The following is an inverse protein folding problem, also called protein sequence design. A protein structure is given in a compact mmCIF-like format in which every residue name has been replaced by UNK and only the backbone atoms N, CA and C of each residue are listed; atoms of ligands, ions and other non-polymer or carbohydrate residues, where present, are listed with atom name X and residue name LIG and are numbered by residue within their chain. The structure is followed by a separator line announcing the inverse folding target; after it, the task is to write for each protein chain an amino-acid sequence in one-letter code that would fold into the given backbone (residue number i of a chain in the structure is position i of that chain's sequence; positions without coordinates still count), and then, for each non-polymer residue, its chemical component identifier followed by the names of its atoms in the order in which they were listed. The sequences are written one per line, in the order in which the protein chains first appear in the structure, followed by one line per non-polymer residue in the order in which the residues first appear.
data_IF_245889361180
#
_entry.id   IF_245889361180
#
_cell.length_a   1.000
_cell.length_b   1.000
_cell.length_c   1.000
_cell.angle_alpha   90.00
_cell.angle_beta   90.00
_cell.angle_gamma   90.00
#
_symmetry.space_group_name_H-M   'P 1'
#
loop_
_entity.id
_entity.type
_entity.pdbx_description
1 polymer ?
#
# COMPACT_ATOMS: atom_id res chain seq x y z
N UNK A 1 9.15 -15.38 20.85
CA UNK A 1 9.32 -14.32 19.77
C UNK A 1 7.92 -13.34 19.65
N UNK A 2 7.52 -12.60 20.08
CA UNK A 2 6.63 -11.38 19.99
C UNK A 2 6.26 -10.95 18.78
N UNK A 3 4.54 -11.29 17.97
CA UNK A 3 4.63 -10.86 17.30
C UNK A 3 4.72 -9.47 16.72
N UNK A 4 5.69 -8.89 16.18
CA UNK A 4 5.55 -7.41 15.24
C UNK A 4 4.84 -7.31 14.28
N UNK A 5 3.72 -6.51 14.89
CA UNK A 5 2.35 -5.92 14.07
C UNK A 5 2.98 -5.12 12.18
N UNK A 6 2.46 -5.52 11.52
CA UNK A 6 2.93 -4.81 10.34
C UNK A 6 2.80 -2.52 10.13
N UNK A 7 2.25 -2.75 11.66
CA UNK A 7 2.12 -1.03 11.83
C UNK A 7 4.04 -0.56 12.23
N UNK A 8 4.94 -1.64 12.82
CA UNK A 8 6.02 -0.88 13.19
C UNK A 8 7.28 -1.38 12.16
N UNK A 9 7.16 -2.07 11.21
CA UNK A 9 7.85 -2.14 9.59
C UNK A 9 7.42 -1.02 8.60
N UNK A 10 6.25 -0.43 8.47
CA UNK A 10 6.23 0.34 7.46
C UNK A 10 6.58 1.99 8.33
N UNK A 11 6.30 2.42 9.34
CA UNK A 11 6.99 3.63 10.05
C UNK A 11 8.20 3.73 10.08
N UNK A 12 8.73 2.59 10.63
CA UNK A 12 9.88 2.85 11.10
C UNK A 12 11.69 2.40 9.90
N UNK A 13 11.39 1.75 9.18
CA UNK A 13 12.22 1.27 8.22
C UNK A 13 12.23 2.34 7.20
N UNK A 14 11.40 2.34 6.86
CA UNK A 14 10.98 2.59 5.40
C UNK A 14 11.09 4.05 5.41
N UNK A 15 10.79 4.76 6.06
CA UNK A 15 11.15 6.54 6.48
C UNK A 15 12.58 6.57 6.80
N UNK A 16 13.28 5.46 7.67
CA UNK A 16 14.81 5.50 7.51
C UNK A 16 15.66 5.37 6.82
N UNK A 17 15.44 4.12 5.46
CA UNK A 17 16.17 4.95 4.05
C UNK A 17 16.14 6.24 3.66
N UNK A 18 15.58 7.47 3.62
CA UNK A 18 15.53 8.51 3.56
C UNK A 18 15.43 9.59 4.18
N UNK A 19 16.70 10.00 4.79
CA UNK A 19 17.04 11.04 5.90
C UNK A 19 16.44 12.19 6.06
N UNK A 20 15.74 12.92 4.79
CA UNK A 20 14.91 13.99 4.79
C UNK A 20 13.78 13.98 4.32
N UNK A 21 12.79 14.69 5.28
CA UNK A 21 11.33 14.97 4.47
C UNK A 21 11.03 15.83 3.65
N UNK A 22 12.04 16.70 3.89
CA UNK A 22 11.93 18.50 2.83
C UNK A 22 12.09 17.58 1.37
N UNK A 23 13.51 17.30 0.92
CA UNK A 23 14.02 16.54 0.01
C UNK A 23 13.21 15.72 -0.78
N UNK A 24 12.38 14.97 -0.06
CA UNK A 24 11.46 13.56 -0.46
C UNK A 24 10.18 14.55 -1.52
N UNK A 25 9.73 15.36 -0.31
CA UNK A 25 9.05 16.32 -1.40
C UNK A 25 9.13 17.14 -2.45
N UNK A 26 10.12 17.69 -2.28
CA UNK A 26 10.83 18.19 -3.68
C UNK A 26 11.03 16.96 -4.84
N UNK A 27 11.70 16.28 -4.76
CA UNK A 27 11.68 15.23 -5.60
C UNK A 27 10.37 14.00 -5.36
N UNK A 28 9.12 15.20 -5.59
CA UNK A 28 8.05 14.45 -6.04
C UNK A 28 7.63 12.89 -4.96
N UNK A 29 8.03 12.55 -4.14
CA UNK A 29 7.97 11.42 -2.85
C UNK A 29 6.57 11.80 -1.69
N UNK A 30 5.17 11.99 -1.94
CA UNK A 30 4.14 11.56 -1.11
C UNK A 30 3.44 10.77 -0.49
N UNK A 31 3.43 11.11 0.88
CA UNK A 31 3.06 10.04 1.33
C UNK A 31 1.95 10.30 1.83
N UNK A 32 0.54 9.96 1.74
CA UNK A 32 -1.10 10.25 2.23
C UNK A 32 -0.89 9.28 3.28
N UNK A 33 -1.51 10.46 4.22
CA UNK A 33 -1.51 9.91 5.70
C UNK A 33 -2.86 9.38 6.03
N UNK A 34 -2.30 8.36 7.11
CA UNK A 34 -3.45 7.28 7.50
C UNK A 34 -4.68 7.22 7.52
N UNK A 35 -5.32 8.44 7.91
CA UNK A 35 -6.86 9.08 7.95
C UNK A 35 -7.65 9.24 6.40
N UNK A 36 -6.55 9.56 5.90
CA UNK A 36 -7.05 9.97 4.50
C UNK A 36 -7.32 8.43 3.46
N UNK A 37 -5.88 7.91 3.74
CA UNK A 37 -6.48 6.58 3.37
C UNK A 37 -7.36 5.80 3.77
N UNK A 38 -7.75 5.70 5.06
CA UNK A 38 -9.12 5.22 5.95
C UNK A 38 -10.27 5.50 5.68
N UNK A 39 -10.41 6.81 5.06
CA UNK A 39 -11.30 7.70 4.58
C UNK A 39 -11.71 7.09 3.26
N UNK A 40 -10.71 7.20 2.58
CA UNK A 40 -10.90 6.89 1.32
C UNK A 40 -11.15 5.77 0.81
N UNK A 41 -10.68 4.17 1.62
CA UNK A 41 -11.16 3.12 1.17
C UNK A 41 -12.62 2.94 1.98
N UNK A 42 -12.76 3.53 2.80
CA UNK A 42 -14.52 3.22 3.36
C UNK A 42 -15.55 4.07 2.58
N UNK A 43 -14.72 4.93 1.46
CA UNK A 43 -15.71 5.06 0.54
C UNK A 43 -16.25 4.13 -0.52
N UNK A 44 -15.42 2.84 -0.56
CA UNK A 44 -16.01 2.04 -1.67
C UNK A 44 -16.64 1.48 -1.11
N UNK A 45 -17.53 0.85 -2.37
CA UNK A 45 -18.78 0.26 -2.36
C UNK A 45 -18.48 -1.05 -2.46
N UNK A 46 -17.97 -1.88 -1.96
CA UNK A 46 -17.43 -3.55 -2.15
C UNK A 46 -18.40 -4.27 -2.71
N UNK A 47 -19.60 -4.22 -2.57
CA UNK A 47 -21.02 -4.92 -2.46
C UNK A 47 -21.69 -5.23 -3.83
N UNK A 48 -20.97 -3.85 -4.54
CA UNK A 48 -20.71 -4.11 -6.41
C UNK A 48 -19.76 -4.94 -6.46
N UNK A 49 -18.92 -5.52 -5.90
CA UNK A 49 -17.86 -6.95 -6.76
C UNK A 49 -18.28 -7.97 -5.70
N UNK A 50 -19.05 -8.60 -4.98
CA UNK A 50 -19.40 -9.59 -4.16
C UNK A 50 -19.59 -10.18 -5.24
N UNK A 51 -20.33 -10.58 -6.23
CA UNK A 51 -20.54 -11.39 -7.01
C UNK A 51 -19.82 -11.33 -8.46
N UNK A 52 -18.86 -10.83 -8.43
CA UNK A 52 -17.66 -10.73 -9.59
C UNK A 52 -16.70 -11.83 -9.17
N UNK A 53 -16.56 -13.01 -9.98
CA UNK A 53 -15.63 -13.96 -9.73
C UNK A 53 -14.43 -13.66 -9.83
N UNK A 54 -14.03 -12.52 -10.56
CA UNK A 54 -12.34 -12.12 -10.51
C UNK A 54 -12.56 -10.48 -9.81
N UNK A 55 -12.22 -9.94 -9.23
CA UNK A 55 -11.16 -8.50 -9.24
C UNK A 55 -10.03 -8.05 -9.20
N UNK A 56 -9.91 -6.98 -9.57
CA UNK A 56 -8.61 -6.70 -10.01
C UNK A 56 -8.67 -5.33 -9.26
N UNK A 57 -7.85 -5.01 -8.22
CA UNK A 57 -7.31 -3.83 -7.39
C UNK A 57 -6.36 -3.59 -8.51
N UNK A 58 -6.14 -1.74 -8.97
CA UNK A 58 -4.94 -1.11 -9.44
C UNK A 58 -5.01 0.30 -8.81
N UNK A 59 -3.45 0.14 -8.19
CA UNK A 59 -2.87 1.49 -7.21
C UNK A 59 -2.08 1.79 -8.52
N UNK A 60 -2.26 2.95 -8.66
CA UNK A 60 -1.27 3.47 -9.98
C UNK A 60 -0.54 4.64 -8.98
N UNK A 61 0.84 4.40 -9.23
CA UNK A 61 1.77 5.81 -8.32
C UNK A 61 1.64 4.87 -7.26
N UNK A 62 2.06 3.72 -6.81
CA UNK A 62 1.44 3.24 -5.63
C UNK A 62 2.75 3.53 -4.47
N UNK A 63 3.54 4.19 -4.92
CA UNK A 63 4.47 4.88 -3.82
C UNK A 63 4.19 3.16 -2.79
N UNK A 64 4.12 3.41 -1.43
CA UNK A 64 4.58 2.25 -0.63
C UNK A 64 3.21 1.04 -0.59
N UNK A 65 2.36 1.50 -1.44
CA UNK A 65 1.47 0.44 -1.56
C UNK A 65 -0.04 1.04 -0.60
N UNK A 66 0.15 2.47 0.11
CA UNK A 66 -0.41 2.50 1.11
C UNK A 66 -2.06 2.43 0.70
N UNK A 67 -2.83 2.57 -0.15
CA UNK A 67 -3.87 2.44 -0.48
C UNK A 67 -4.25 0.60 -0.57
N UNK A 68 -3.47 -0.19 -1.10
CA UNK A 68 -3.48 -1.58 -1.20
C UNK A 68 -4.00 -1.99 0.42
N UNK A 69 -2.47 -1.20 1.56
CA UNK A 69 -2.80 -1.49 2.87
C UNK A 69 -4.34 -1.41 2.82
N UNK A 70 -4.83 -0.10 3.03
CA UNK A 70 -5.83 0.55 3.20
C UNK A 70 -6.90 -0.07 3.04
N UNK A 71 -7.05 -1.04 1.65
CA UNK A 71 -7.91 -1.55 1.71
C UNK A 71 -8.06 -2.93 1.87
N UNK A 72 -6.78 -3.68 2.72
CA UNK A 72 -6.94 -4.61 3.21
C UNK A 72 -6.92 -4.67 4.68
N UNK A 73 -6.36 -3.58 5.57
CA UNK A 73 -7.68 -3.41 6.81
C UNK A 73 -9.07 -3.01 6.81
N UNK A 74 -9.60 -2.18 5.59
CA UNK A 74 -11.07 -2.29 5.54
C UNK A 74 -11.81 -3.67 5.31
N UNK A 75 -11.17 -3.77 4.36
CA UNK A 75 -12.07 -5.17 3.75
C UNK A 75 -11.19 -6.08 3.61
N UNK A 76 -10.29 -6.79 4.76
CA UNK A 76 -9.56 -8.46 3.95
C UNK A 76 -9.90 -9.41 2.98
N UNK A 77 -11.61 -9.63 3.41
CA UNK A 77 -12.21 -10.52 2.57
C UNK A 77 -12.44 -9.96 0.91
N UNK A 78 -12.24 -8.81 0.53
CA UNK A 78 -12.23 -8.41 -0.49
C UNK A 78 -11.23 -7.86 -1.28
N UNK A 79 -9.78 -8.05 -0.29
CA UNK A 79 -8.71 -7.81 -1.12
C UNK A 79 -8.40 -9.29 -1.27
N UNK A 80 -8.34 -10.07 -0.23
CA UNK A 80 -7.86 -11.56 -0.32
C UNK A 80 -8.23 -12.28 -1.61
N UNK A 81 -9.94 -12.09 -2.11
CA UNK A 81 -10.44 -12.57 -3.20
C UNK A 81 -9.47 -11.59 -4.64
N UNK A 82 -9.46 -10.77 -4.44
CA UNK A 82 -8.55 -9.83 -5.53
C UNK A 82 -7.05 -10.11 -6.35
N UNK A 83 -7.25 -9.54 -7.30
CA UNK A 83 -5.31 -9.62 -7.65
C UNK A 83 -5.38 -8.40 -7.45
N UNK A 84 -3.92 -8.06 -7.24
CA UNK A 84 -3.64 -6.55 -6.83
C UNK A 84 -2.06 -6.40 -7.68
N UNK A 85 -2.65 -5.07 -8.09
CA UNK A 85 -1.24 -4.50 -8.97
C UNK A 85 -0.78 -3.58 -8.58
N UNK A 86 0.58 -3.00 -8.02
CA UNK A 86 0.94 -1.36 -7.69
C UNK A 86 1.71 -0.97 -8.75
N UNK A 87 1.78 0.41 -9.39
CA UNK A 87 2.38 0.83 -10.52
C UNK A 87 2.93 1.67 -10.08
N UNK A 88 4.93 1.71 -9.52
CA UNK A 88 5.61 2.75 -9.82
C UNK A 88 6.74 3.04 -10.47
N UNK A 89 7.13 3.94 -10.75
CA UNK A 89 7.97 4.45 -11.73
C UNK A 89 9.71 4.49 -11.01
N UNK A 90 9.48 4.66 -9.44
CA UNK A 90 10.43 5.23 -8.98
C UNK A 90 10.84 3.85 -8.55
N UNK A 91 12.22 3.31 -8.80
CA UNK A 91 12.73 2.23 -8.92
C UNK A 91 13.57 1.85 -7.31
N UNK A 92 14.16 3.16 -7.07
CA UNK A 92 13.90 2.39 -5.27
C UNK A 92 13.08 2.33 -4.55
N UNK A 93 12.04 2.97 -4.60
CA UNK A 93 10.57 2.72 -3.84
C UNK A 93 10.36 1.07 -4.48
N UNK A 94 10.28 0.65 -5.18
CA UNK A 94 10.27 -0.86 -6.26
C UNK A 94 11.15 -1.94 -5.07
N UNK A 95 12.63 -1.38 -5.41
CA UNK A 95 13.39 -2.43 -4.47
C UNK A 95 12.98 -2.76 -3.31
N UNK A 96 12.77 -1.19 -2.78
CA UNK A 96 12.46 -1.17 -1.11
C UNK A 96 11.24 -2.27 -1.08
N UNK A 97 9.88 -2.11 -1.14
CA UNK A 97 8.71 -2.85 -1.43
C UNK A 97 9.55 -4.18 -1.52
N UNK A 98 9.92 -4.56 -2.45
CA UNK A 98 10.34 -5.67 -3.14
C UNK A 98 11.74 -6.99 -2.02
N UNK A 99 12.28 -5.87 -1.36
CA UNK A 99 13.41 -6.36 -0.68
C UNK A 99 12.66 -6.11 0.97
N UNK A 100 11.80 -5.43 1.41
CA UNK A 100 11.21 -5.98 2.77
C UNK A 100 10.18 -6.92 2.75
N UNK A 101 9.85 -7.56 1.82
CA UNK A 101 8.84 -8.27 1.33
C UNK A 101 6.95 -8.22 1.61
N UNK A 102 7.10 -6.91 1.34
CA UNK A 102 5.93 -5.80 1.44
C UNK A 102 4.91 -6.36 0.40
N UNK A 103 5.00 -6.48 -0.93
CA UNK A 103 4.56 -7.30 -1.93
C UNK A 103 4.45 -8.39 -2.28
N UNK A 104 4.13 -9.48 -1.21
CA UNK A 104 3.54 -11.03 -1.62
C UNK A 104 2.57 -11.03 -2.26
N UNK A 105 1.57 -10.18 -1.85
CA UNK A 105 0.36 -10.33 -2.04
C UNK A 105 0.22 -9.35 -3.53
N UNK A 106 1.31 -8.85 -4.00
CA UNK A 106 0.94 -7.58 -4.96
C UNK A 106 1.96 -7.27 -6.25
N UNK A 107 1.42 -7.50 -7.27
CA UNK A 107 2.05 -7.59 -8.40
C UNK A 107 3.14 -6.23 -8.81
N UNK A 108 4.28 -5.40 -8.28
CA UNK A 108 4.94 -4.53 -8.77
C UNK A 108 5.51 -4.71 -9.74
#
# INVERSE_FOLDING_TARGET
MRNMSVKNVVNNNVEAYFTDQSIKKDCGIFFTPEWIIDFMTGLINYDKYTDKAETIILEPACGLIQFLSGIKRSNPKFFNKSKKYGIEINKEIVDALKNNGLVSEVEI
#
